data_IF_166954965842
#
_entry.id   IF_166954965842
#
_cell.length_a   1.000
_cell.length_b   1.000
_cell.length_c   1.000
_cell.angle_alpha   90.00
_cell.angle_beta   90.00
_cell.angle_gamma   90.00
#
_symmetry.space_group_name_H-M   'P 1'
#
loop_
_entity.id
_entity.type
_entity.pdbx_description
1 polymer ?
#
# COMPACT_ATOMS: atom_id res chain seq x y z
N UNK A 1 -32.25 -27.18 49.23
CA UNK A 1 -30.53 -26.66 49.13
C UNK A 1 -31.08 -26.24 48.02
N UNK A 2 -30.67 -24.92 46.93
CA UNK A 2 -30.99 -24.52 45.99
C UNK A 2 -29.40 -23.83 45.98
N UNK A 3 -28.22 -24.42 45.15
CA UNK A 3 -27.21 -23.89 44.42
C UNK A 3 -27.53 -23.19 43.32
N UNK A 4 -27.29 -21.35 44.00
CA UNK A 4 -27.21 -20.60 42.52
C UNK A 4 -25.64 -20.53 41.82
N UNK A 5 -26.16 -20.87 40.53
CA UNK A 5 -25.05 -20.82 39.32
C UNK A 5 -24.75 -19.18 39.77
N UNK A 6 -23.63 -18.86 39.90
CA UNK A 6 -23.43 -17.55 39.31
C UNK A 6 -23.22 -17.52 37.81
N UNK A 7 -24.03 -16.68 37.32
CA UNK A 7 -23.54 -16.19 35.82
C UNK A 7 -22.66 -15.06 36.19
N UNK A 8 -20.85 -14.97 35.85
CA UNK A 8 -20.73 -13.76 35.55
C UNK A 8 -19.24 -14.32 35.83
N UNK A 9 -18.67 -14.55 33.91
CA UNK A 9 -17.40 -14.40 33.40
C UNK A 9 -17.40 -14.49 32.09
N UNK A 10 -18.12 -13.66 31.81
CA UNK A 10 -17.57 -13.21 29.81
C UNK A 10 -16.77 -11.78 30.40
N UNK A 11 -15.76 -12.27 30.55
CA UNK A 11 -14.24 -11.42 30.27
C UNK A 11 -14.29 -10.93 28.51
N UNK A 12 -15.18 -9.85 28.31
CA UNK A 12 -14.98 -9.09 27.29
C UNK A 12 -12.82 -9.08 27.69
N UNK A 13 -12.39 -9.88 26.49
CA UNK A 13 -11.35 -9.39 26.27
C UNK A 13 -10.90 -8.00 25.55
N UNK A 14 -10.83 -7.03 26.15
CA UNK A 14 -10.76 -5.91 25.31
C UNK A 14 -9.78 -6.06 24.74
N UNK A 15 -9.57 -6.47 23.18
CA UNK A 15 -8.66 -6.28 22.10
C UNK A 15 -7.83 -5.44 21.99
N UNK A 16 -6.58 -5.05 23.02
CA UNK A 16 -5.89 -3.81 23.10
C UNK A 16 -5.17 -3.66 21.59
N UNK A 17 -4.89 -2.22 20.95
CA UNK A 17 -4.80 -2.22 19.86
C UNK A 17 -3.37 -2.29 19.31
N UNK A 18 -3.35 -3.19 18.54
CA UNK A 18 -1.46 -3.22 18.65
C UNK A 18 -0.58 -1.63 18.12
N UNK A 19 0.67 -1.48 18.82
CA UNK A 19 1.20 -0.56 18.67
C UNK A 19 2.64 -0.28 17.73
N UNK A 20 3.13 0.35 16.96
CA UNK A 20 4.22 0.54 16.72
C UNK A 20 5.07 0.85 17.60
N UNK A 21 6.42 0.81 17.13
CA UNK A 21 8.08 1.04 18.30
C UNK A 21 7.62 2.22 18.17
N UNK A 22 7.06 3.44 17.51
CA UNK A 22 7.03 4.70 17.31
C UNK A 22 5.96 5.60 17.82
N UNK A 23 4.84 4.39 18.04
CA UNK A 23 3.76 5.08 18.90
C UNK A 23 4.15 6.42 20.14
N UNK A 24 4.64 6.08 20.79
CA UNK A 24 5.63 7.01 22.11
C UNK A 24 5.94 7.80 21.84
N UNK A 25 6.16 8.13 20.61
CA UNK A 25 6.95 9.31 20.07
C UNK A 25 5.56 10.33 19.78
N UNK A 26 4.34 10.05 19.11
CA UNK A 26 3.62 10.74 18.69
C UNK A 26 2.16 10.82 18.93
N UNK A 27 2.02 9.94 20.18
CA UNK A 27 0.27 9.67 20.40
C UNK A 27 0.08 11.00 21.35
N UNK A 28 1.24 11.69 21.75
CA UNK A 28 0.86 13.15 22.94
C UNK A 28 1.12 14.37 22.35
N UNK A 29 1.31 14.12 20.82
CA UNK A 29 1.54 15.48 20.30
C UNK A 29 0.34 16.05 19.92
N UNK A 30 0.10 17.30 20.14
CA UNK A 30 -0.79 18.05 19.89
C UNK A 30 -1.51 18.08 18.72
N UNK A 31 -2.59 17.92 18.29
CA UNK A 31 -3.35 17.49 17.20
C UNK A 31 -3.50 16.12 16.15
N UNK A 32 -2.77 15.26 16.96
CA UNK A 32 -2.58 13.64 16.69
C UNK A 32 -3.57 13.45 17.05
N UNK A 33 -4.34 12.32 15.76
CA UNK A 33 -5.74 11.76 15.93
C UNK A 33 -5.29 10.15 15.96
N UNK A 34 -5.61 9.30 16.47
CA UNK A 34 -4.87 7.84 16.24
C UNK A 34 -6.45 7.09 15.87
N UNK A 35 -6.24 6.38 15.14
CA UNK A 35 -7.67 5.17 14.63
C UNK A 35 -7.59 3.62 15.00
N UNK A 36 -8.17 2.92 15.57
CA UNK A 36 -8.03 1.81 14.66
C UNK A 36 -8.04 1.20 13.19
N UNK A 37 -7.00 0.72 12.79
CA UNK A 37 -6.82 0.64 11.55
C UNK A 37 -6.23 -0.94 11.17
N UNK A 38 -6.78 -1.67 10.98
CA UNK A 38 -6.81 -2.98 10.90
C UNK A 38 -6.03 -3.69 12.24
N UNK A 39 -6.98 -3.39 13.48
CA UNK A 39 -5.95 -3.99 15.16
C UNK A 39 -4.95 -2.83 14.92
N UNK A 40 -4.58 -2.32 14.91
CA UNK A 40 -2.98 -1.23 15.16
C UNK A 40 -4.19 0.32 15.42
N UNK A 41 -3.27 0.77 16.61
CA UNK A 41 -3.54 2.21 16.86
C UNK A 41 -2.65 3.10 16.18
N UNK A 42 -2.86 3.69 14.87
CA UNK A 42 -1.96 4.66 14.39
C UNK A 42 -3.06 6.11 13.68
N UNK A 43 -1.82 6.69 13.35
CA UNK A 43 -2.27 8.40 13.23
C UNK A 43 -2.82 8.47 11.95
N UNK A 44 -4.30 8.91 12.32
CA UNK A 44 -4.91 9.54 10.67
C UNK A 44 -4.56 10.90 10.48
N UNK A 45 -4.38 11.53 11.08
CA UNK A 45 -3.65 12.69 11.17
C UNK A 45 -2.54 13.24 12.20
N UNK A 46 -1.68 14.22 12.23
CA UNK A 46 -0.39 15.41 13.38
C UNK A 46 -1.19 16.31 12.74
N UNK A 47 -1.30 17.41 11.81
CA UNK A 47 -1.70 18.53 11.43
C UNK A 47 -2.94 18.81 10.46
N UNK A 48 -3.03 17.95 10.19
CA UNK A 48 -4.36 17.83 9.35
C UNK A 48 -3.94 17.22 7.62
N UNK A 49 -4.89 16.36 7.60
CA UNK A 49 -4.98 15.36 6.02
C UNK A 49 -4.65 16.41 5.18
N UNK A 50 -5.09 17.56 4.78
CA UNK A 50 -4.76 18.27 3.97
C UNK A 50 -3.48 19.14 3.92
N UNK A 51 -3.61 19.79 5.16
CA UNK A 51 -1.88 20.13 5.00
C UNK A 51 -0.71 19.23 4.57
N UNK A 52 -0.75 17.90 5.08
CA UNK A 52 0.07 16.83 5.39
C UNK A 52 -0.21 16.40 3.71
N UNK A 53 -1.00 16.40 3.21
CA UNK A 53 -1.17 15.88 1.62
C UNK A 53 -0.26 16.83 0.97
N UNK A 54 -0.78 18.22 1.31
CA UNK A 54 0.09 19.06 0.53
C UNK A 54 1.67 19.14 1.04
N UNK A 55 2.12 18.86 1.90
CA UNK A 55 3.68 19.03 2.26
C UNK A 55 4.17 17.74 1.72
N UNK A 56 3.27 16.65 1.14
CA UNK A 56 4.18 15.43 0.51
C UNK A 56 3.87 15.98 -0.69
N UNK A 57 3.47 16.76 -1.64
CA UNK A 57 3.00 17.08 -2.93
C UNK A 57 4.31 18.08 -3.27
N UNK A 58 4.40 18.77 -2.33
CA UNK A 58 5.77 20.36 -2.82
C UNK A 58 6.42 20.05 -1.68
N UNK A 59 6.91 19.77 -0.35
CA UNK A 59 8.14 19.27 0.22
C UNK A 59 8.21 18.21 0.31
N UNK A 60 8.03 17.40 1.79
CA UNK A 60 8.16 16.30 1.82
C UNK A 60 7.32 15.63 2.99
N UNK A 61 6.97 14.63 3.87
CA UNK A 61 5.90 13.86 4.46
C UNK A 61 6.27 13.03 4.99
N UNK A 62 7.00 12.91 6.37
CA UNK A 62 7.32 10.97 7.03
C UNK A 62 6.02 10.38 7.71
N UNK A 63 6.23 8.81 7.05
CA UNK A 63 4.81 8.51 7.63
C UNK A 63 5.59 7.25 8.21
N UNK A 64 4.95 7.00 9.49
CA UNK A 64 5.14 5.45 9.91
C UNK A 64 4.13 4.51 9.57
N UNK A 65 4.83 3.76 8.89
CA UNK A 65 4.24 2.32 8.07
C UNK A 65 4.40 1.34 8.57
N UNK A 66 5.26 1.50 9.97
CA UNK A 66 5.95 0.04 10.54
C UNK A 66 5.23 -0.92 11.10
N UNK A 67 3.50 -0.84 10.57
CA UNK A 67 2.12 -1.67 10.81
C UNK A 67 2.54 -2.78 9.89
N UNK A 68 3.31 -2.74 8.72
CA UNK A 68 3.63 -3.55 7.41
C UNK A 68 4.26 -4.38 8.05
N UNK A 69 3.97 -6.40 7.37
CA UNK A 69 4.15 -7.11 7.51
C UNK A 69 5.99 -6.95 6.32
N UNK A 70 7.14 -8.02 7.06
CA UNK A 70 8.52 -8.34 6.57
C UNK A 70 8.62 -9.79 6.96
N UNK A 71 8.76 -10.58 5.93
CA UNK A 71 9.02 -12.12 5.55
C UNK A 71 10.70 -11.95 4.99
N UNK A 72 11.18 -12.94 5.89
CA UNK A 72 12.43 -13.10 5.71
C UNK A 72 12.89 -14.62 4.31
N UNK A 73 12.77 -14.72 2.98
CA UNK A 73 12.88 -15.92 2.47
C UNK A 73 14.23 -16.43 1.65
N UNK A 74 14.79 -17.37 2.45
CA UNK A 74 15.81 -17.72 2.22
C UNK A 74 16.06 -19.00 1.79
N UNK A 75 17.45 -18.95 1.14
CA UNK A 75 17.50 -21.09 0.80
C UNK A 75 17.49 -20.73 -0.91
N UNK A 76 18.49 -22.25 -1.39
CA UNK A 76 18.56 -22.13 -2.53
C UNK A 76 17.28 -21.95 -3.69
N UNK A 77 16.41 -22.36 -3.46
CA UNK A 77 14.97 -22.53 -3.61
C UNK A 77 13.86 -21.43 -3.58
N UNK A 78 14.71 -20.27 -2.85
CA UNK A 78 13.92 -19.16 -2.78
C UNK A 78 13.59 -18.27 -4.09
N UNK A 79 14.25 -18.06 -4.89
CA UNK A 79 13.65 -17.60 -6.36
C UNK A 79 12.65 -18.26 -6.53
N UNK A 80 12.98 -19.45 -7.18
CA UNK A 80 11.99 -20.49 -7.62
C UNK A 80 10.52 -20.23 -7.22
N UNK A 81 10.72 -20.80 -5.79
CA UNK A 81 9.68 -21.03 -5.08
C UNK A 81 8.85 -19.37 -5.16
N UNK A 82 9.33 -18.05 -4.81
CA UNK A 82 8.67 -16.71 -5.13
C UNK A 82 7.96 -16.44 -6.56
N UNK A 83 8.88 -17.04 -7.84
CA UNK A 83 8.71 -16.66 -9.08
C UNK A 83 7.27 -17.44 -8.90
N UNK A 84 7.19 -19.00 -8.10
CA UNK A 84 5.92 -19.90 -8.26
C UNK A 84 4.61 -19.14 -7.82
N UNK A 85 4.72 -19.14 -6.25
CA UNK A 85 3.89 -17.67 -5.74
C UNK A 85 3.43 -16.45 -6.29
N UNK A 86 4.36 -15.98 -7.26
CA UNK A 86 4.14 -14.35 -7.42
C UNK A 86 3.52 -14.40 -8.25
N UNK A 87 2.80 -13.20 -9.46
CA UNK A 87 2.84 -12.76 -10.60
C UNK A 87 3.48 -12.49 -11.98
N UNK A 88 4.37 -11.25 -10.88
CA UNK A 88 5.63 -10.66 -11.71
C UNK A 88 6.56 -12.09 -11.69
N UNK A 89 7.49 -11.76 -12.50
CA UNK A 89 8.70 -12.43 -12.99
C UNK A 89 9.92 -12.19 -12.09
N UNK A 90 10.26 -12.86 -10.57
CA UNK A 90 11.25 -12.86 -9.84
C UNK A 90 12.61 -12.96 -10.51
N UNK A 91 12.96 -13.88 -11.13
CA UNK A 91 14.13 -14.32 -11.96
C UNK A 91 14.74 -12.95 -12.82
N UNK A 92 13.82 -12.18 -13.02
CA UNK A 92 14.17 -10.73 -13.71
C UNK A 92 14.65 -9.82 -12.48
N UNK A 93 14.76 -9.78 -11.48
CA UNK A 93 15.39 -8.95 -10.37
C UNK A 93 16.89 -9.57 -10.45
N UNK A 94 17.75 -8.36 -10.23
CA UNK A 94 19.14 -8.26 -9.59
C UNK A 94 19.44 -7.66 -7.96
N UNK A 95 20.05 -8.06 -7.65
CA UNK A 95 21.04 -7.65 -6.24
C UNK A 95 20.27 -6.42 -6.46
N UNK A 96 19.77 -5.97 -5.12
CA UNK A 96 19.42 -4.45 -4.60
C UNK A 96 18.22 -3.94 -5.58
N UNK A 97 17.63 -4.83 -6.01
CA UNK A 97 16.22 -4.53 -6.35
C UNK A 97 15.09 -5.23 -5.81
N UNK A 98 13.71 -3.94 -5.99
CA UNK A 98 12.60 -4.36 -5.22
C UNK A 98 11.54 -4.45 -6.98
N UNK A 99 10.49 -5.41 -6.41
CA UNK A 99 9.76 -5.61 -7.40
C UNK A 99 8.40 -5.56 -6.89
N UNK A 100 7.56 -5.00 -7.22
CA UNK A 100 5.39 -5.01 -7.27
C UNK A 100 5.34 -6.20 -7.60
N UNK A 101 4.77 -7.05 -7.04
CA UNK A 101 3.52 -8.33 -7.25
C UNK A 101 2.55 -8.36 -6.60
N UNK A 102 1.89 -9.37 -7.06
CA UNK A 102 0.78 -9.85 -6.18
C UNK A 102 0.78 -11.51 -5.69
N UNK A 103 0.26 -12.20 -4.64
CA UNK A 103 -0.20 -13.44 -4.66
C UNK A 103 -1.74 -13.47 -4.83
N UNK A 104 -1.52 -14.65 -5.90
CA UNK A 104 -3.20 -15.12 -5.93
C UNK A 104 -4.10 -16.69 -5.48
N UNK A 105 -5.03 -16.11 -5.93
CA UNK A 105 -5.73 -17.39 -5.21
C UNK A 105 -5.84 -18.47 -6.90
N UNK A 106 -5.97 -19.62 -6.90
CA UNK A 106 -5.99 -20.74 -8.17
C UNK A 106 -7.40 -19.71 -9.07
N UNK A 107 -8.29 -19.19 -8.70
CA UNK A 107 -9.50 -18.56 -9.19
C UNK A 107 -9.03 -17.27 -9.95
N UNK A 108 -7.73 -16.77 -9.38
CA UNK A 108 -7.14 -15.70 -10.07
C UNK A 108 -7.51 -14.28 -9.34
N UNK A 109 -8.46 -14.37 -7.72
CA UNK A 109 -8.63 -13.81 -6.79
C UNK A 109 -7.43 -13.16 -6.38
N UNK A 110 -7.26 -12.18 -5.83
CA UNK A 110 -5.82 -11.58 -4.99
C UNK A 110 -5.90 -11.93 -3.78
N UNK A 111 -4.58 -12.76 -2.59
CA UNK A 111 -4.56 -13.36 -1.81
C UNK A 111 -3.78 -11.42 -1.30
N UNK A 112 -3.02 -11.22 -1.67
CA UNK A 112 -2.08 -9.79 -1.19
C UNK A 112 -1.54 -9.23 -2.18
N UNK A 113 -1.02 -7.97 -2.50
CA UNK A 113 0.12 -7.24 -2.58
C UNK A 113 1.03 -6.50 -2.47
N UNK A 114 2.41 -7.02 -2.55
CA UNK A 114 3.48 -6.98 -2.34
C UNK A 114 4.57 -6.41 -2.94
N UNK A 115 5.66 -6.39 -1.91
CA UNK A 115 6.79 -6.02 -2.49
C UNK A 115 7.77 -6.94 -2.23
N UNK A 116 8.47 -7.52 -3.22
CA UNK A 116 9.46 -8.62 -3.57
C UNK A 116 10.95 -7.92 -3.14
N UNK A 117 11.78 -7.61 -2.66
CA UNK A 117 13.44 -7.39 -2.75
C UNK A 117 14.56 -8.63 -3.00
N UNK A 118 15.28 -8.65 -3.72
CA UNK A 118 15.93 -9.00 -4.00
C UNK A 118 17.33 -8.59 -3.42
N UNK A 119 17.75 -9.25 -2.08
CA UNK A 119 18.91 -8.90 -1.02
C UNK A 119 20.40 -9.50 -2.11
N UNK A 120 20.51 -10.81 -1.86
CA UNK A 120 21.07 -11.89 -2.92
C UNK A 120 20.61 -12.95 -3.94
N UNK A 121 20.93 -13.74 -4.44
CA UNK A 121 20.45 -15.01 -5.34
C UNK A 121 19.37 -16.16 -4.29
N UNK A 122 20.17 -16.23 -3.21
CA UNK A 122 19.24 -16.84 -2.02
C UNK A 122 18.45 -16.08 -0.69
N UNK A 123 18.49 -14.91 -0.80
CA UNK A 123 17.85 -14.46 -0.05
C UNK A 123 16.80 -13.08 -0.11
N UNK A 124 16.02 -13.11 0.34
CA UNK A 124 14.77 -11.95 -0.21
C UNK A 124 13.90 -11.55 1.22
N UNK A 125 13.87 -10.27 0.88
CA UNK A 125 12.64 -9.83 2.43
C UNK A 125 11.15 -9.76 0.85
N UNK A 126 10.31 -9.79 1.99
CA UNK A 126 8.88 -9.65 1.37
C UNK A 126 7.97 -9.00 2.31
N UNK A 127 7.76 -8.02 1.99
CA UNK A 127 6.92 -6.89 2.63
C UNK A 127 4.99 -6.58 1.82
N UNK A 128 4.58 -7.16 3.43
CA UNK A 128 3.28 -7.39 3.07
C UNK A 128 2.49 -6.31 3.57
N UNK A 129 0.77 -6.61 3.28
CA UNK A 129 -0.34 -5.05 3.75
C UNK A 129 -0.15 -5.94 5.19
N UNK A 130 -0.58 -4.87 6.00
CA UNK A 130 -0.05 -5.19 7.65
C UNK A 130 -1.75 -6.10 8.45
N UNK A 131 -2.89 -5.81 7.49
CA UNK A 131 -4.29 -6.42 7.69
C UNK A 131 -4.30 -8.37 7.16
N UNK A 132 -3.25 -8.45 6.37
CA UNK A 132 -2.73 -9.73 5.66
C UNK A 132 -1.44 -10.12 6.07
N UNK A 133 -1.07 -10.01 7.34
CA UNK A 133 0.37 -10.83 7.70
C UNK A 133 0.30 -12.06 7.99
N UNK A 134 -0.67 -12.75 8.99
CA UNK A 134 -1.47 -13.97 9.38
C UNK A 134 -1.43 -14.72 8.42
N UNK A 135 -2.12 -13.94 7.09
CA UNK A 135 -2.97 -14.42 5.81
C UNK A 135 -2.17 -14.96 4.73
N UNK A 136 -1.27 -14.03 4.59
CA UNK A 136 -0.05 -14.30 4.06
C UNK A 136 1.55 -15.07 4.27
N UNK A 137 1.71 -15.29 5.57
CA UNK A 137 2.60 -16.26 6.20
C UNK A 137 1.77 -17.33 6.17
N UNK A 138 0.81 -17.71 6.42
CA UNK A 138 0.18 -19.19 6.13
C UNK A 138 -0.20 -19.58 5.27
N UNK A 139 -0.18 -18.42 3.91
CA UNK A 139 -0.37 -18.77 2.47
C UNK A 139 0.82 -19.31 2.07
N UNK A 140 2.00 -18.49 2.48
CA UNK A 140 3.55 -18.84 1.71
C UNK A 140 4.04 -20.03 2.30
N UNK A 141 3.57 -20.53 3.57
CA UNK A 141 4.10 -21.58 4.68
C UNK A 141 3.69 -22.66 3.99
N UNK A 142 1.93 -22.86 3.50
CA UNK A 142 1.66 -23.72 3.12
C UNK A 142 1.93 -24.47 1.94
N UNK A 143 2.49 -23.46 1.25
CA UNK A 143 2.94 -23.74 -0.17
C UNK A 143 4.72 -23.90 -0.37
N UNK A 144 5.19 -24.13 0.67
CA UNK A 144 7.05 -24.29 0.10
C UNK A 144 7.03 -25.57 0.13
N UNK A 145 7.96 -25.80 -0.82
CA UNK A 145 8.50 -26.29 -1.57
C UNK A 145 10.63 -26.33 -1.45
N UNK A 146 10.78 -27.52 -1.90
CA UNK A 146 12.21 -26.93 -1.43
C UNK A 146 13.06 -26.88 -0.43
N UNK A 147 14.21 -26.32 -0.70
CA UNK A 147 15.22 -25.52 -0.22
C UNK A 147 14.90 -24.38 0.06
N UNK A 148 13.69 -24.04 1.08
CA UNK A 148 13.27 -22.76 1.21
C UNK A 148 13.21 -22.69 2.88
N UNK A 149 13.73 -21.41 3.91
CA UNK A 149 13.46 -20.82 4.72
C UNK A 149 12.34 -19.89 4.90
N UNK A 150 11.25 -19.53 5.52
CA UNK A 150 10.07 -18.67 5.87
C UNK A 150 10.19 -17.53 7.07
N UNK A 151 10.51 -16.46 7.46
CA UNK A 151 10.40 -16.55 8.63
C UNK A 151 9.94 -15.08 8.93
N UNK A 152 8.37 -14.70 9.44
CA UNK A 152 8.57 -13.66 10.03
C UNK A 152 9.23 -12.51 11.03
N UNK A 153 9.68 -11.74 10.36
CA UNK A 153 11.08 -10.79 10.57
C UNK A 153 9.94 -9.22 11.36
N UNK A 154 8.79 -9.14 11.05
CA UNK A 154 8.18 -8.03 11.69
C UNK A 154 8.59 -7.09 12.32
N UNK A 155 8.69 -7.80 13.11
CA UNK A 155 8.81 -7.33 14.85
C UNK A 155 10.64 -6.90 14.68
N UNK A 156 11.33 -6.84 14.05
CA UNK A 156 12.45 -6.65 14.04
C UNK A 156 12.86 -5.35 12.97
N UNK A 157 11.76 -4.50 12.36
CA UNK A 157 12.00 -3.43 11.97
C UNK A 157 10.68 -2.50 12.31
N UNK A 158 11.06 -1.25 12.65
CA UNK A 158 10.32 0.11 11.53
C UNK A 158 10.23 0.00 10.27
N UNK A 159 9.22 0.53 9.72
CA UNK A 159 9.45 1.00 8.42
C UNK A 159 8.93 2.49 8.36
N UNK A 160 9.79 3.64 8.18
CA UNK A 160 9.76 4.92 7.77
C UNK A 160 9.58 5.03 6.44
N UNK A 161 8.38 6.13 5.95
CA UNK A 161 8.38 6.17 4.52
C UNK A 161 8.71 7.53 4.35
N UNK A 162 10.12 8.34 3.71
CA UNK A 162 10.29 9.99 3.67
C UNK A 162 9.71 10.05 2.11
N UNK A 163 8.27 11.03 2.05
CA UNK A 163 8.23 11.09 0.70
C UNK A 163 7.77 12.69 0.08
N UNK A 164 8.20 13.00 -0.76
CA UNK A 164 7.90 14.39 -1.55
C UNK A 164 9.34 14.43 -2.32
N UNK A 165 9.06 15.69 -3.18
CA UNK A 165 10.45 16.38 -3.86
C UNK A 165 11.82 16.81 -2.99
N UNK A 166 11.19 16.76 -1.57
CA UNK A 166 13.00 17.36 -0.94
C UNK A 166 13.27 16.31 0.06
N UNK A 167 12.81 14.78 -0.26
CA UNK A 167 13.31 13.48 0.47
C UNK A 167 14.72 13.38 0.51
N UNK A 168 15.05 13.83 -1.16
CA UNK A 168 16.29 13.55 -0.99
C UNK A 168 17.45 14.01 -0.15
N UNK A 169 17.20 15.90 -0.33
CA UNK A 169 17.82 16.76 0.20
C UNK A 169 18.05 16.63 1.84
N UNK A 170 16.86 16.11 2.27
CA UNK A 170 17.02 15.43 3.90
C UNK A 170 17.52 14.46 4.02
N UNK A 171 17.68 13.44 3.41
CA UNK A 171 18.84 12.08 3.63
C UNK A 171 19.94 13.10 3.30
N UNK A 172 20.16 13.86 2.33
CA UNK A 172 21.78 14.59 2.27
C UNK A 172 22.07 15.13 3.54
N UNK A 173 21.19 15.98 4.11
CA UNK A 173 21.27 16.17 5.82
C UNK A 173 21.91 15.53 6.64
N UNK A 174 21.23 13.75 6.79
CA UNK A 174 21.67 13.02 7.64
C UNK A 174 22.97 12.27 7.25
N UNK A 175 23.85 12.79 5.94
CA UNK A 175 25.13 12.40 5.64
C UNK A 175 24.94 11.01 4.56
N UNK A 176 23.31 10.74 3.99
CA UNK A 176 23.49 9.91 3.17
C UNK A 176 24.24 10.43 1.85
N UNK A 177 25.36 8.95 1.57
CA UNK A 177 25.58 9.36 0.12
C UNK A 177 25.23 9.32 -0.74
N UNK A 178 25.78 9.76 -2.03
CA UNK A 178 25.47 9.71 -3.20
C UNK A 178 24.79 8.53 -4.41
N UNK A 179 25.51 7.18 -3.91
CA UNK A 179 25.21 5.64 -3.80
C UNK A 179 23.47 5.46 -3.23
N UNK A 180 23.47 6.11 -2.32
CA UNK A 180 21.90 6.15 -2.09
C UNK A 180 21.13 7.55 -2.21
N UNK A 181 21.60 8.38 -2.69
CA UNK A 181 20.82 9.39 -3.09
C UNK A 181 19.93 9.23 -4.49
N UNK A 182 20.90 8.65 -5.10
CA UNK A 182 20.80 8.45 -6.82
C UNK A 182 20.20 7.14 -7.13
N UNK A 183 19.94 6.32 -6.17
CA UNK A 183 19.30 5.17 -6.17
C UNK A 183 18.19 5.49 -7.17
N UNK A 184 17.71 4.73 -8.23
CA UNK A 184 16.77 4.59 -9.38
C UNK A 184 15.79 4.23 -8.27
N UNK A 185 14.40 4.41 -8.88
CA UNK A 185 13.30 4.11 -8.64
C UNK A 185 12.90 2.25 -8.28
N UNK A 186 12.46 1.56 -7.48
CA UNK A 186 12.74 0.22 -6.76
C UNK A 186 13.89 -0.75 -7.06
N UNK A 187 14.94 0.07 -6.95
CA UNK A 187 16.42 0.17 -5.82
C UNK A 187 16.35 0.49 -4.46
N UNK A 188 16.80 -0.15 -3.83
CA UNK A 188 17.90 -0.51 -2.62
C UNK A 188 18.78 -0.66 -2.22
N UNK A 189 19.33 -0.23 -0.89
CA UNK A 189 20.80 -0.52 -0.28
C UNK A 189 20.80 -0.69 1.19
N UNK A 190 21.48 -1.98 1.37
CA UNK A 190 21.18 -2.38 2.91
C UNK A 190 22.33 -2.07 3.42
N UNK A 191 22.96 -1.79 4.68
CA UNK A 191 24.11 -1.33 5.57
C UNK A 191 23.88 0.16 5.24
N UNK A 192 23.00 0.92 4.94
CA UNK A 192 23.12 2.48 4.91
C UNK A 192 23.07 2.69 6.45
N UNK A 193 24.18 3.40 6.83
CA UNK A 193 24.33 4.15 8.22
C UNK A 193 22.98 5.89 8.05
N UNK A 194 22.15 5.96 8.70
CA UNK A 194 21.21 6.92 8.73
C UNK A 194 20.94 7.47 10.38
N UNK A 195 21.34 8.41 10.91
CA UNK A 195 21.11 8.94 12.28
C UNK A 195 21.89 7.97 13.25
N UNK A 196 23.03 6.93 12.91
CA UNK A 196 23.55 6.25 14.14
C UNK A 196 22.75 5.20 13.71
N UNK A 197 21.95 4.40 13.09
CA UNK A 197 21.27 3.26 13.14
C UNK A 197 21.95 2.81 11.55
N UNK A 198 22.47 1.74 11.36
CA UNK A 198 21.96 0.80 10.30
C UNK A 198 20.18 0.40 9.62
N UNK A 199 20.68 0.79 8.38
CA UNK A 199 18.99 0.76 7.63
C UNK A 199 19.35 -0.07 6.71
N UNK A 200 18.11 -0.45 5.95
CA UNK A 200 17.69 -0.76 4.52
C UNK A 200 17.02 0.41 3.86
N UNK A 201 17.66 1.29 3.24
CA UNK A 201 17.03 2.57 1.79
C UNK A 201 16.40 2.07 0.68
N UNK A 202 15.64 1.92 0.55
CA UNK A 202 14.53 1.76 -0.65
C UNK A 202 14.28 2.98 -1.28
N UNK A 203 14.36 3.19 -2.77
CA UNK A 203 13.60 4.26 -3.40
C UNK A 203 12.21 3.55 -4.04
N UNK A 204 11.58 3.51 -2.94
CA UNK A 204 10.10 2.70 -3.17
C UNK A 204 8.68 4.10 -2.32
N UNK A 205 7.63 3.95 -2.48
CA UNK A 205 6.81 4.47 -2.02
C UNK A 205 5.23 4.64 -2.53
N UNK A 206 4.46 4.96 -1.96
CA UNK A 206 3.35 4.98 -2.19
C UNK A 206 2.41 5.68 -2.04
N UNK A 207 2.88 6.98 -2.57
CA UNK A 207 2.33 8.59 -2.79
C UNK A 207 2.08 9.06 -4.09
N UNK A 208 3.23 8.35 -5.02
CA UNK A 208 3.23 8.82 -6.25
C UNK A 208 4.17 9.79 -6.79
N UNK A 209 4.55 10.46 -5.83
CA UNK A 209 6.06 11.06 -5.69
C UNK A 209 7.25 10.48 -5.23
N UNK A 210 7.95 10.85 -4.88
CA UNK A 210 9.83 10.76 -5.49
C UNK A 210 10.32 10.82 -4.02
N UNK A 211 10.81 9.65 -3.40
CA UNK A 211 10.91 9.12 -1.63
C UNK A 211 11.67 7.98 -1.30
N UNK A 212 11.48 7.59 -0.41
CA UNK A 212 12.62 6.54 0.26
C UNK A 212 11.39 5.41 1.23
N UNK A 213 12.02 4.49 1.27
CA UNK A 213 11.11 3.84 2.64
C UNK A 213 12.31 3.23 3.36
N UNK A 214 12.40 3.42 4.52
CA UNK A 214 13.69 2.93 6.00
C UNK A 214 13.40 1.66 6.57
N UNK A 215 13.69 0.88 6.24
CA UNK A 215 13.82 -0.19 7.26
C UNK A 215 14.78 -0.07 8.34
N UNK A 216 14.70 0.02 9.53
CA UNK A 216 14.88 0.74 10.96
C UNK A 216 14.70 -0.21 11.66
N UNK A 217 16.17 -0.81 12.53
CA UNK A 217 16.08 -1.47 13.49
C UNK A 217 14.78 -0.76 14.33
N UNK A 218 14.31 -1.98 15.17
CA UNK A 218 12.85 -1.46 16.01
C UNK A 218 13.19 -0.67 17.23
N UNK A 219 14.12 -1.06 17.81
CA UNK A 219 15.17 -0.79 19.12
C UNK A 219 15.73 0.91 19.13
N UNK A 220 16.14 1.11 17.44
CA UNK A 220 16.62 2.43 16.77
C UNK A 220 15.35 3.47 16.25
N UNK A 221 14.27 3.01 16.11
CA UNK A 221 13.07 3.77 15.23
C UNK A 221 13.16 5.00 15.92
N UNK A 222 12.57 5.61 17.34
CA UNK A 222 12.40 6.68 17.83
C UNK A 222 13.57 8.10 17.43
N UNK A 223 15.42 7.54 17.24
CA UNK A 223 15.94 7.92 16.99
C UNK A 223 16.54 8.70 15.91
N UNK A 224 15.47 7.80 14.51
CA UNK A 224 16.17 7.83 13.26
C UNK A 224 14.77 8.63 12.70
N UNK A 225 13.45 8.82 13.36
CA UNK A 225 12.22 9.45 13.16
C UNK A 225 12.47 11.24 13.52
N UNK A 226 13.19 10.86 15.00
CA UNK A 226 13.54 12.90 15.77
C UNK A 226 14.62 13.22 14.63
N UNK A 227 15.48 11.88 14.52
CA UNK A 227 16.83 12.81 13.13
C UNK A 227 16.01 13.26 11.85
N UNK A 228 15.22 12.09 11.25
CA UNK A 228 14.69 12.97 10.00
C UNK A 228 13.83 13.95 10.01
N UNK A 229 12.62 14.05 11.28
CA UNK A 229 11.54 15.70 11.63
C UNK A 229 13.00 16.62 11.61
N UNK A 230 13.83 16.24 12.85
CA UNK A 230 14.92 17.63 12.56
C UNK A 230 15.70 18.10 11.88
N UNK A 231 16.43 17.41 10.87
CA UNK A 231 17.30 17.31 9.49
C UNK A 231 16.16 18.04 8.67
N UNK A 232 14.87 17.39 8.57
CA UNK A 232 13.69 17.72 7.53
C UNK A 232 12.94 19.11 7.53
N UNK A 233 13.08 19.32 8.95
CA UNK A 233 12.62 21.21 9.37
C UNK A 233 12.66 22.37 7.95
N UNK A 234 13.79 22.04 7.71
CA UNK A 234 13.67 23.60 6.90
C UNK A 234 13.97 23.17 5.49
N UNK A 235 13.45 22.04 5.26
CA UNK A 235 12.72 21.66 4.03
C UNK A 235 11.62 21.94 4.37
N UNK A 236 10.98 21.71 5.46
CA UNK A 236 9.21 21.64 4.89
C UNK A 236 8.39 20.28 5.53
N UNK A 237 9.37 19.80 6.01
CA UNK A 237 9.08 17.89 6.06
C UNK A 237 7.87 18.40 7.39
N UNK A 238 6.83 17.17 7.40
CA UNK A 238 6.00 17.56 8.58
C UNK A 238 5.41 15.69 8.66
N UNK A 239 5.22 15.53 9.52
CA UNK A 239 5.14 14.38 10.01
C UNK A 239 3.37 14.09 9.20
N UNK A 240 3.30 12.93 8.77
CA UNK A 240 2.06 12.29 7.71
C UNK A 240 1.12 11.07 8.49
N UNK A 241 -0.05 11.26 8.55
CA UNK A 241 -0.76 9.98 8.61
C UNK A 241 -1.50 9.48 7.72
N UNK A 242 -2.52 8.71 7.93
CA UNK A 242 -2.91 7.25 7.38
C UNK A 242 -3.83 7.87 6.09
N UNK A 243 -4.65 9.37 6.73
CA UNK A 243 -5.25 10.31 5.60
C UNK A 243 -4.85 11.09 4.67
N UNK A 244 -3.73 11.25 5.15
CA UNK A 244 -2.84 11.96 4.09
C UNK A 244 -2.52 10.47 2.87
N UNK A 245 -2.19 9.35 3.25
CA UNK A 245 -1.05 8.57 2.76
C UNK A 245 -2.62 7.43 1.92
N UNK A 246 -4.03 8.05 2.38
CA UNK A 246 -4.71 7.13 1.49
C UNK A 246 -5.32 8.08 0.44
N UNK A 247 -5.21 9.79 0.80
CA UNK A 247 -6.04 10.67 -0.57
C UNK A 247 -4.24 10.71 -1.48
N UNK A 248 -3.15 10.76 -1.18
CA UNK A 248 -2.17 10.08 -2.00
C UNK A 248 -1.79 9.39 -3.21
N UNK A 249 -1.76 7.97 -2.40
CA UNK A 249 -2.47 6.69 -3.04
C UNK A 249 -3.24 6.94 -4.02
N UNK A 250 -4.63 7.00 -3.69
CA UNK A 250 -6.01 7.51 -4.65
C UNK A 250 -5.79 8.35 -5.44
N UNK A 251 -4.96 9.39 -5.44
CA UNK A 251 -4.91 10.14 -6.74
C UNK A 251 -3.88 9.98 -7.51
N UNK A 252 -2.68 8.88 -7.33
CA UNK A 252 -1.79 8.28 -8.22
C UNK A 252 -2.02 6.63 -8.87
N UNK A 253 -3.79 6.27 -8.27
CA UNK A 253 -3.96 4.99 -9.04
C UNK A 253 -3.62 3.95 -7.73
N UNK A 254 -3.00 4.11 -6.99
CA UNK A 254 -2.16 3.01 -6.44
C UNK A 254 -3.10 2.42 -5.28
N UNK A 255 -3.14 1.03 -5.81
CA UNK A 255 -4.57 -0.04 -5.11
C UNK A 255 -4.32 -0.31 -3.61
N UNK A 256 -5.13 -0.39 -2.97
CA UNK A 256 -5.14 -1.07 -1.91
C UNK A 256 -6.53 -1.61 -1.51
N UNK A 257 -5.36 -3.37 -0.89
CA UNK A 257 -6.19 -4.34 -0.66
C UNK A 257 -7.00 -4.23 0.07
N UNK A 258 -8.34 -4.56 -0.01
CA UNK A 258 -9.81 -4.60 0.76
C UNK A 258 -10.59 -3.41 -0.23
N UNK A 259 -10.13 -2.57 -1.22
CA UNK A 259 -10.71 -1.72 -1.99
C UNK A 259 -10.59 -2.14 -3.28
N UNK A 260 -9.53 -1.98 -3.94
CA UNK A 260 -9.37 -2.10 -5.23
C UNK A 260 -8.74 -3.72 -5.60
N UNK A 261 -8.46 -4.31 -4.52
CA UNK A 261 -7.78 -5.70 -4.40
C UNK A 261 -8.66 -6.51 -3.55
N UNK A 262 -8.97 -7.37 -3.67
CA UNK A 262 -9.54 -8.43 -3.20
C UNK A 262 -9.36 -10.27 -3.78
N UNK A 263 -10.06 -11.18 -2.59
CA UNK A 263 -10.20 -12.38 -2.78
C UNK A 263 -11.37 -12.41 -4.24
N UNK A 264 -11.70 -11.45 -4.90
CA UNK A 264 -13.03 -11.43 -5.59
C UNK A 264 -12.89 -10.41 -6.69
N UNK A 265 -11.55 -10.10 -6.29
CA UNK A 265 -10.97 -8.89 -7.31
C UNK A 265 -9.83 -9.36 -7.86
N UNK A 266 -9.66 -9.74 -9.38
CA UNK A 266 -8.57 -10.23 -10.25
C UNK A 266 -7.50 -8.83 -10.41
N UNK A 267 -5.58 -8.82 -10.36
CA UNK A 267 -5.12 -8.20 -11.16
C UNK A 267 -5.87 -7.19 -12.18
N UNK A 268 -6.21 -8.03 -13.30
CA UNK A 268 -6.54 -7.62 -14.75
C UNK A 268 -7.93 -6.89 -14.27
N UNK A 269 -9.07 -6.99 -13.62
CA UNK A 269 -9.69 -6.37 -13.27
C UNK A 269 -9.73 -5.14 -12.86
N UNK A 270 -8.19 -5.11 -11.48
CA UNK A 270 -7.77 -4.04 -11.22
C UNK A 270 -7.36 -2.88 -11.80
N UNK A 271 -6.59 -3.53 -12.90
CA UNK A 271 -5.78 -2.52 -13.88
C UNK A 271 -4.25 -2.41 -13.63
N UNK A 272 -4.29 -3.95 -12.88
CA UNK A 272 -2.85 -4.03 -12.38
C UNK A 272 -2.08 -4.55 -13.33
N UNK A 273 -2.23 -5.52 -14.44
CA UNK A 273 -1.93 -6.44 -15.22
C UNK A 273 -0.82 -6.27 -15.91
N UNK A 274 -0.46 -4.94 -16.06
CA UNK A 274 1.23 -4.82 -15.96
C UNK A 274 2.51 -5.76 -15.34
N UNK A 275 1.37 -5.86 -14.03
CA UNK A 275 2.58 -6.46 -13.13
C UNK A 275 2.33 -8.46 -13.23
N UNK A 276 1.57 -9.12 -13.92
CA UNK A 276 1.17 -9.96 -14.38
C UNK A 276 1.71 -10.95 -15.50
N UNK A 277 3.06 -11.44 -15.40
CA UNK A 277 3.64 -12.17 -16.65
C UNK A 277 3.53 -13.22 -16.97
N UNK A 278 1.91 -13.71 -17.60
CA UNK A 278 2.03 -14.52 -18.01
C UNK A 278 2.45 -15.50 -18.79
N UNK A 279 3.48 -14.88 -19.91
CA UNK A 279 4.40 -15.77 -20.18
C UNK A 279 5.64 -16.35 -19.41
N UNK A 280 5.40 -16.45 -18.18
CA UNK A 280 6.78 -16.78 -17.30
C UNK A 280 6.21 -18.23 -16.78
N UNK A 281 6.78 -18.92 -16.55
CA UNK A 281 6.46 -20.15 -15.89
C UNK A 281 5.11 -20.08 -14.89
N UNK A 282 5.02 -21.17 -14.47
CA UNK A 282 3.63 -21.46 -13.68
C UNK A 282 3.99 -20.51 -12.70
N UNK A 283 3.20 -20.13 -12.01
CA UNK A 283 2.24 -19.68 -10.84
C UNK A 283 0.99 -19.78 -10.31
N UNK A 284 0.42 -19.56 -8.69
CA UNK A 284 -0.65 -19.88 -8.58
C UNK A 284 -1.94 -19.05 -9.14
N UNK A 285 -2.66 -19.33 -9.75
CA UNK A 285 -3.66 -18.25 -10.59
C UNK A 285 -3.35 -18.28 -11.99
N UNK A 286 -2.44 -18.29 -12.74
CA UNK A 286 -1.85 -18.21 -14.09
C UNK A 286 -3.06 -18.68 -14.90
N UNK A 287 -3.71 -19.94 -14.64
CA UNK A 287 -5.05 -20.41 -15.92
C UNK A 287 -5.45 -19.36 -16.12
N UNK A 288 -6.52 -19.15 -14.40
CA UNK A 288 -7.66 -18.51 -14.60
C UNK A 288 -7.58 -17.14 -15.25
N UNK A 289 -6.27 -16.34 -14.91
CA UNK A 289 -6.19 -15.34 -15.45
C UNK A 289 -5.68 -15.29 -17.28
N UNK A 290 -5.15 -16.28 -17.26
CA UNK A 290 -4.81 -16.80 -19.01
C UNK A 290 -6.43 -16.71 -19.82
N UNK A 291 -7.52 -17.33 -19.24
CA UNK A 291 -8.63 -17.69 -19.47
C UNK A 291 -9.26 -16.34 -19.02
N UNK A 292 -9.15 -15.66 -18.64
CA UNK A 292 -10.12 -14.47 -18.39
C UNK A 292 -9.55 -13.16 -18.96
N UNK A 293 -8.65 -13.04 -19.54
CA UNK A 293 -7.65 -11.98 -20.67
C UNK A 293 -8.42 -12.49 -22.20
N UNK A 294 -8.61 -13.96 -22.19
CA UNK A 294 -8.67 -14.63 -23.89
C UNK A 294 -10.62 -14.02 -23.43
N UNK A 295 -10.88 -14.31 -22.71
CA UNK A 295 -12.44 -14.46 -22.95
C UNK A 295 -13.25 -13.18 -22.76
N UNK A 296 -11.96 -11.84 -22.21
CA UNK A 296 -12.17 -10.68 -21.83
C UNK A 296 -12.98 -10.22 -20.52
N UNK A 297 -11.87 -9.23 -19.51
CA UNK A 297 -12.71 -8.44 -18.24
C UNK A 297 -14.13 -8.29 -18.26
N UNK A 298 -14.81 -9.35 -17.45
CA UNK A 298 -16.18 -8.64 -16.85
C UNK A 298 -16.61 -7.38 -16.13
N UNK A 299 -15.30 -6.86 -15.30
CA UNK A 299 -15.13 -5.53 -14.79
C UNK A 299 -14.19 -5.11 -15.17
N UNK A 300 -14.17 -3.62 -14.69
CA UNK A 300 -12.92 -2.98 -15.08
C UNK A 300 -12.88 -1.88 -14.13
N UNK A 301 -11.85 -1.71 -13.38
CA UNK A 301 -11.73 -0.65 -12.47
C UNK A 301 -11.58 0.68 -12.78
N UNK A 302 -11.93 1.86 -13.22
CA UNK A 302 -12.19 2.96 -13.76
C UNK A 302 -11.99 4.17 -12.43
N UNK A 303 -11.30 5.34 -13.42
CA UNK A 303 -11.50 6.94 -12.69
C UNK A 303 -12.95 7.39 -13.12
N UNK A 304 -13.91 7.97 -11.93
CA UNK A 304 -14.87 8.95 -12.32
C UNK A 304 -14.79 10.01 -11.57
N UNK A 305 -15.45 11.05 -12.32
CA UNK A 305 -15.59 12.46 -11.70
C UNK A 305 -17.09 12.65 -11.50
N UNK A 306 -17.06 13.76 -10.20
CA UNK A 306 -18.72 13.46 -10.31
C UNK A 306 -19.22 14.75 -11.29
N UNK A 307 -20.26 14.91 -11.35
CA UNK A 307 -20.61 15.97 -12.66
C UNK A 307 -21.77 16.73 -11.67
N UNK A 308 -22.61 15.81 -10.90
CA UNK A 308 -23.52 16.33 -9.81
C UNK A 308 -22.64 16.98 -8.66
N UNK A 309 -23.27 17.26 -7.82
CA UNK A 309 -22.94 17.93 -6.46
C UNK A 309 -23.01 16.72 -5.56
N UNK A 310 -21.60 15.57 -5.15
CA UNK A 310 -21.53 14.82 -4.75
C UNK A 310 -20.22 14.55 -4.21
N UNK A 311 -19.94 13.46 -3.34
CA UNK A 311 -18.33 13.22 -2.82
C UNK A 311 -18.84 11.65 -3.04
N UNK A 312 -18.02 10.62 -3.88
CA UNK A 312 -18.44 9.48 -4.19
C UNK A 312 -17.37 8.92 -2.54
N UNK A 313 -18.17 7.77 -2.45
CA UNK A 313 -17.11 7.30 -1.08
C UNK A 313 -17.53 5.33 -1.49
N UNK A 314 -16.28 4.78 -0.84
CA UNK A 314 -16.28 3.29 -1.13
C UNK A 314 -17.78 2.71 -0.66
N UNK A 315 -18.23 1.31 -1.26
CA UNK A 315 -19.37 0.95 -1.35
C UNK A 315 -20.41 1.42 -1.81
N UNK A 316 -20.16 2.99 -2.50
CA UNK A 316 -21.55 3.64 -2.88
C UNK A 316 -21.41 2.78 -4.27
N UNK A 317 -23.08 2.55 -4.77
CA UNK A 317 -23.31 1.76 -5.98
C UNK A 317 -23.37 2.52 -7.22
N UNK A 318 -23.02 1.58 -8.07
CA UNK A 318 -22.79 2.59 -9.56
C UNK A 318 -23.57 2.10 -10.31
N UNK A 319 -24.33 2.66 -11.01
CA UNK A 319 -25.37 2.29 -12.34
C UNK A 319 -25.62 3.01 -13.34
N UNK A 320 -26.10 2.08 -14.57
CA UNK A 320 -26.19 2.39 -15.95
C UNK A 320 -28.25 2.48 -15.87
N UNK A 321 -28.84 3.41 -16.25
CA UNK A 321 -30.52 3.58 -16.08
C UNK A 321 -30.98 3.19 -14.79
N UNK A 322 -31.20 2.05 -14.59
CA UNK A 322 -32.11 1.12 -13.11
C UNK A 322 -31.18 0.05 -12.93
N UNK A 323 -30.25 -0.18 -13.86
CA UNK A 323 -29.41 -1.53 -13.16
C UNK A 323 -27.78 -1.15 -12.48
N UNK A 324 -27.49 -1.70 -11.39
CA UNK A 324 -26.83 -1.76 -10.63
C UNK A 324 -25.43 -3.01 -11.17
N UNK A 325 -24.06 -1.66 -12.27
CA UNK A 325 -23.12 -2.38 -12.60
C UNK A 325 -21.73 -2.28 -12.08
N UNK A 326 -22.05 -1.77 -10.53
CA UNK A 326 -20.80 -2.32 -9.95
C UNK A 326 -20.70 -0.92 -9.07
N UNK A 327 -19.53 -0.38 -8.18
CA UNK A 327 -19.54 -0.25 -6.80
C UNK A 327 -18.30 0.63 -6.79
N UNK A 328 -18.23 1.72 -6.10
CA UNK A 328 -17.30 3.00 -6.09
C UNK A 328 -15.81 2.31 -4.69
N UNK A 329 -14.97 1.78 -5.43
CA UNK A 329 -13.70 1.56 -4.28
C UNK A 329 -13.52 2.34 -3.75
N UNK A 330 -13.25 3.33 -4.14
CA UNK A 330 -12.37 4.37 -2.88
C UNK A 330 -12.87 5.73 -3.78
N UNK A 331 -12.89 7.29 -3.22
CA UNK A 331 -13.81 7.91 -3.15
C UNK A 331 -13.02 9.27 -2.56
N UNK A 332 -13.42 10.50 -2.72
CA UNK A 332 -12.79 11.67 -1.99
C UNK A 332 -12.79 12.73 -2.72
N UNK A 333 -12.64 13.68 -2.03
CA UNK A 333 -12.46 15.40 -2.98
C UNK A 333 -10.96 15.25 -3.06
N UNK A 334 -10.47 15.55 -3.80
CA UNK A 334 -8.99 15.24 -4.15
C UNK A 334 -8.37 16.39 -3.63
N UNK A 335 -7.57 16.24 -2.29
CA UNK A 335 -6.63 17.50 -1.96
C UNK A 335 -5.73 18.65 -3.11
N UNK A 336 -5.30 17.64 -4.10
CA UNK A 336 -4.24 18.13 -5.26
C UNK A 336 -5.41 18.53 -6.34
N UNK A 337 -6.37 18.27 -6.90
CA UNK A 337 -7.46 18.76 -8.04
C UNK A 337 -8.21 19.67 -7.59
N UNK A 338 -8.63 19.44 -6.25
CA UNK A 338 -9.87 20.08 -5.93
C UNK A 338 -11.45 19.86 -6.24
N UNK A 339 -11.35 18.77 -6.63
CA UNK A 339 -12.33 17.56 -7.55
C UNK A 339 -13.08 16.60 -7.03
N UNK A 340 -14.03 16.23 -7.43
CA UNK A 340 -14.90 15.11 -6.67
C UNK A 340 -14.45 13.93 -7.56
N UNK A 341 -13.37 12.88 -7.03
CA UNK A 341 -13.68 11.90 -7.63
C UNK A 341 -13.59 10.58 -6.81
N UNK A 342 -13.57 9.46 -7.89
CA UNK A 342 -13.80 7.90 -7.40
C UNK A 342 -12.61 7.27 -8.26
N UNK A 343 -12.19 5.91 -7.75
CA UNK A 343 -12.44 4.56 -8.02
C UNK A 343 -13.23 3.75 -8.25
N UNK A 344 -13.87 3.02 -9.18
CA UNK A 344 -15.02 2.16 -9.36
C UNK A 344 -14.61 0.81 -10.47
N UNK A 345 -15.20 -0.06 -9.52
CA UNK A 345 -15.16 -1.53 -10.25
C UNK A 345 -16.69 -1.23 -10.81
N UNK A 346 -16.82 -1.08 -12.23
CA UNK A 346 -17.98 -1.51 -12.68
C UNK A 346 -17.52 -2.46 -14.11
N UNK A 347 -18.82 -3.08 -14.83
CA UNK A 347 -19.19 -3.77 -15.74
C UNK A 347 -18.27 -3.44 -16.64
N UNK A 348 -17.66 -3.98 -17.87
CA UNK A 348 -16.68 -3.50 -18.73
C UNK A 348 -17.29 -3.18 -20.03
N UNK A 349 -18.64 -3.40 -20.19
CA UNK A 349 -19.24 -2.81 -21.17
C UNK A 349 -19.54 -1.17 -20.84
N UNK A 350 -19.44 -0.40 -19.59
CA UNK A 350 -19.52 1.02 -19.34
C UNK A 350 -18.53 1.55 -19.10
N UNK A 351 -17.19 1.38 -19.18
CA UNK A 351 -15.81 1.24 -18.81
C UNK A 351 -15.02 2.49 -19.42
N UNK A 352 -15.77 2.80 -21.08
CA UNK A 352 -15.35 3.49 -21.73
C UNK A 352 -15.30 5.15 -21.41
N UNK A 353 -14.18 5.61 -21.59
CA UNK A 353 -14.04 7.02 -21.35
C UNK A 353 -15.36 8.15 -21.92
N UNK A 354 -15.89 9.13 -21.06
CA UNK A 354 -16.59 9.78 -21.32
C UNK A 354 -18.30 9.58 -20.96
N UNK A 355 -18.16 8.05 -20.50
CA UNK A 355 -19.48 7.41 -20.26
C UNK A 355 -20.21 8.03 -19.19
N UNK A 356 -21.29 8.19 -18.95
CA UNK A 356 -21.88 8.57 -17.90
C UNK A 356 -23.28 7.57 -16.70
N UNK A 357 -22.45 7.94 -15.73
CA UNK A 357 -23.03 6.45 -14.95
C UNK A 357 -23.50 7.24 -13.64
N UNK A 358 -24.57 6.46 -13.18
CA UNK A 358 -24.89 7.25 -12.16
C UNK A 358 -24.64 6.69 -10.27
N UNK A 359 -23.52 7.63 -9.74
CA UNK A 359 -23.20 6.92 -8.35
C UNK A 359 -24.62 7.51 -7.35
N UNK A 360 -25.08 6.16 -6.44
CA UNK A 360 -26.24 6.30 -5.35
C UNK A 360 -25.64 6.76 -4.10
N UNK A 361 -25.87 8.36 -3.93
CA UNK A 361 -25.68 8.79 -2.59
C UNK A 361 -26.35 9.55 -1.76
N UNK A 362 -26.67 8.71 -0.78
CA UNK A 362 -28.08 8.82 0.42
C UNK A 362 -29.33 8.65 -0.33
N UNK A 363 -28.89 7.72 -1.23
CA UNK A 363 -30.72 7.35 -1.74
C UNK A 363 -31.27 7.75 -3.04
N UNK A 364 -29.98 9.00 -3.75
CA UNK A 364 -29.75 10.15 -4.72
C UNK A 364 -29.06 9.20 -5.80
N UNK A 365 -29.38 9.26 -6.84
CA UNK A 365 -28.81 9.25 -8.38
C UNK A 365 -28.08 10.38 -8.47
N UNK A 366 -26.62 10.17 -8.42
CA UNK A 366 -26.00 11.19 -8.87
C UNK A 366 -25.23 11.22 -10.27
N UNK A 367 -24.93 12.17 -11.19
CA UNK A 367 -24.30 11.88 -11.91
C UNK A 367 -22.94 11.85 -12.47
N UNK A 368 -22.22 10.97 -12.84
CA UNK A 368 -20.16 10.83 -12.80
C UNK A 368 -20.26 10.70 -14.08
N UNK A 369 -18.96 10.85 -14.29
CA UNK A 369 -18.35 10.62 -16.00
C UNK A 369 -17.03 9.78 -15.75
N UNK A 370 -17.22 8.53 -16.77
CA UNK A 370 -15.83 7.61 -16.27
C UNK A 370 -14.72 9.18 -17.22
N UNK A 371 -13.21 8.61 -16.47
CA UNK A 371 -12.50 9.82 -16.76
C UNK A 371 -11.02 8.91 -16.53
N UNK A 372 -10.04 9.59 -17.78
CA UNK A 372 -8.87 9.23 -17.42
C UNK A 372 -8.55 8.82 -16.34
N UNK A 373 -7.40 7.73 -15.65
CA UNK A 373 -6.58 7.87 -14.30
C UNK A 373 -5.66 7.33 -14.47
N UNK A 374 -4.24 7.66 -13.71
CA UNK A 374 -4.20 7.95 -12.52
C UNK A 374 -4.60 9.62 -12.49
N UNK A 375 -5.45 10.41 -11.70
CA UNK A 375 -5.86 11.66 -11.91
C UNK A 375 -4.60 12.18 -11.49
N UNK A 376 -3.28 11.85 -10.77
CA UNK A 376 -2.67 12.83 -10.62
C UNK A 376 -0.91 12.13 -11.42
N UNK A 377 0.08 12.47 -11.51
CA UNK A 377 1.17 12.62 -11.86
C UNK A 377 2.15 13.63 -11.76
N UNK A 378 3.13 13.20 -10.97
CA UNK A 378 4.50 13.69 -11.07
C UNK A 378 5.15 14.42 -12.44
N UNK A 379 5.65 15.68 -12.32
CA UNK A 379 6.41 15.84 -13.40
C UNK A 379 7.77 15.27 -13.26
N UNK A 380 8.32 14.66 -14.32
CA UNK A 380 9.70 14.78 -14.79
C UNK A 380 10.45 15.60 -14.10
N UNK A 381 11.58 15.59 -13.03
CA UNK A 381 12.70 16.18 -12.54
C UNK A 381 13.04 16.76 -14.24
N UNK A 382 13.16 18.67 -14.24
CA UNK A 382 13.63 18.99 -15.26
C UNK A 382 15.68 18.55 -15.38
#
# INVERSE_FOLDING_TARGET
MTASIDSNDLTQSSNELKRTPLYPHYAQLPGVRCIDFGGWDLPVQFSGIQKEHDAVRRQAGLFDVSHMGEFLVTGRSAESFLNRMTTNDVTKLVDGQAQYTLLCYPDGGVVDDLLVYRISADRYLVVVNASNIDKDFAWLQQHLDGDVLLENVSDNYALLALQGPRAVEILRALGAGDEVLELPSYRFKTDVAVAGANVIVSRTGYTGEDGFELYVPAGQAGDVWNALLAAGEPFGLLPAGLGARDTLRFEARLPLYGQELSSTITPLEAGVGFFVKLNKDDFIGKDALVKQKEEGLPRKLVGIEMIDRGIPRSHYPVYAGDVQIGEVTTGTQSPTLKRNLGLALIDAAHSALGTVVDVEIRGKRLKAEVIKSPFYKRLPKE
#
